data_IF_319495951280
#
_entry.id   IF_319495951280
#
_cell.length_a   1.000
_cell.length_b   1.000
_cell.length_c   1.000
_cell.angle_alpha   90.00
_cell.angle_beta   90.00
_cell.angle_gamma   90.00
#
_symmetry.space_group_name_H-M   'P 1'
#
loop_
_entity.id
_entity.type
_entity.pdbx_description
1 polymer ?
#
# COMPACT_ATOMS: atom_id res chain seq x y z
N UNK A 1 42.16 -8.30 21.97
CA UNK A 1 41.92 -7.48 20.62
C UNK A 1 43.25 -7.65 20.52
N UNK A 2 44.20 -6.40 20.86
CA UNK A 2 45.22 -6.65 20.58
C UNK A 2 46.25 -7.68 20.10
N UNK A 3 46.14 -8.37 21.14
CA UNK A 3 47.13 -9.93 20.53
C UNK A 3 46.59 -10.46 19.79
N UNK A 4 45.00 -10.66 19.44
CA UNK A 4 44.52 -11.40 18.32
C UNK A 4 44.55 -9.92 16.81
N UNK A 5 45.55 -8.97 17.11
CA UNK A 5 45.55 -8.44 15.99
C UNK A 5 47.00 -8.22 15.71
N UNK A 6 47.43 -8.78 16.35
CA UNK A 6 49.01 -8.79 16.63
C UNK A 6 49.13 -10.36 15.84
N UNK A 7 48.78 -11.21 16.26
CA UNK A 7 48.35 -12.69 15.35
C UNK A 7 47.92 -12.63 14.47
N UNK A 8 47.38 -12.16 14.03
CA UNK A 8 46.83 -11.85 12.15
C UNK A 8 48.06 -11.39 11.61
N UNK A 9 48.43 -9.65 11.95
CA UNK A 9 49.32 -9.10 11.95
C UNK A 9 50.46 -10.12 11.20
N UNK A 10 51.42 -11.09 11.93
CA UNK A 10 52.09 -11.59 12.40
C UNK A 10 52.17 -12.97 10.68
N UNK A 11 50.58 -13.19 10.54
CA UNK A 11 50.28 -14.26 9.84
C UNK A 11 50.17 -13.82 8.26
N UNK A 12 49.72 -11.98 8.36
CA UNK A 12 49.81 -11.36 7.12
C UNK A 12 50.93 -11.72 6.22
N UNK A 13 51.75 -10.73 7.28
CA UNK A 13 53.47 -10.62 6.91
C UNK A 13 54.11 -12.07 6.33
N UNK A 14 53.67 -13.20 7.22
CA UNK A 14 54.01 -14.35 6.69
C UNK A 14 53.69 -15.00 5.60
N UNK A 15 52.39 -14.99 5.10
CA UNK A 15 51.80 -15.09 3.92
C UNK A 15 52.18 -14.18 2.85
N UNK A 16 52.31 -12.93 2.86
CA UNK A 16 53.11 -11.51 1.82
C UNK A 16 54.36 -12.26 1.48
N UNK A 17 55.23 -12.63 2.63
CA UNK A 17 56.07 -13.04 2.38
C UNK A 17 56.15 -13.93 0.95
N UNK A 18 55.39 -15.44 1.45
CA UNK A 18 55.21 -16.53 0.59
C UNK A 18 54.74 -16.40 -0.66
N UNK A 19 53.60 -15.42 -0.81
CA UNK A 19 53.02 -14.87 -1.93
C UNK A 19 53.86 -14.17 -2.95
N UNK A 20 55.12 -13.50 -2.47
CA UNK A 20 56.13 -13.63 -2.88
C UNK A 20 57.23 -14.47 -3.93
N UNK A 21 56.80 -15.44 -3.10
CA UNK A 21 57.65 -16.95 -3.66
C UNK A 21 56.68 -17.83 -4.59
N UNK A 22 55.36 -16.57 -5.06
CA UNK A 22 54.45 -17.62 -5.86
C UNK A 22 53.57 -18.77 -4.72
N UNK A 23 53.77 -19.57 -3.94
CA UNK A 23 53.19 -19.88 -3.00
C UNK A 23 52.38 -19.55 -1.59
N UNK A 24 51.19 -19.05 -2.29
CA UNK A 24 50.27 -18.59 -1.86
C UNK A 24 49.13 -18.02 -2.83
N UNK A 25 47.93 -18.43 -2.51
CA UNK A 25 47.17 -17.73 -3.16
C UNK A 25 46.62 -16.24 -3.23
N UNK A 26 46.46 -15.38 -3.76
CA UNK A 26 46.05 -13.90 -3.80
C UNK A 26 44.30 -14.34 -3.42
N UNK A 27 43.84 -15.19 -2.93
CA UNK A 27 42.10 -15.33 -2.30
C UNK A 27 42.26 -15.33 -1.06
N UNK A 28 43.70 -16.52 -0.46
CA UNK A 28 43.99 -16.17 0.97
C UNK A 28 44.66 -15.15 1.37
N UNK A 29 45.59 -14.32 0.59
CA UNK A 29 45.88 -13.19 0.90
C UNK A 29 44.61 -12.24 1.12
N UNK A 30 44.33 -12.23 0.43
CA UNK A 30 42.56 -11.18 0.23
C UNK A 30 41.82 -11.30 1.48
N UNK A 31 41.62 -12.75 2.10
CA UNK A 31 41.03 -13.35 3.59
C UNK A 31 41.64 -12.48 4.73
N UNK A 32 42.87 -12.76 4.59
CA UNK A 32 43.79 -12.15 5.46
C UNK A 32 44.18 -10.81 5.78
N UNK A 33 44.15 -9.74 4.40
CA UNK A 33 43.85 -8.72 4.63
C UNK A 33 42.22 -7.78 5.14
N UNK A 34 41.17 -8.45 4.76
CA UNK A 34 40.28 -8.53 4.90
C UNK A 34 39.56 -8.37 6.39
N UNK A 35 40.19 -9.62 7.33
CA UNK A 35 40.50 -9.72 8.72
C UNK A 35 40.86 -8.70 9.46
N UNK A 36 42.39 -8.76 9.14
CA UNK A 36 43.05 -7.35 9.81
C UNK A 36 42.88 -6.30 9.67
N UNK A 37 41.82 -5.54 8.66
CA UNK A 37 41.30 -4.41 8.34
C UNK A 37 40.64 -4.53 9.04
N UNK A 38 39.23 -5.84 9.67
CA UNK A 38 38.52 -5.64 10.56
C UNK A 38 38.36 -5.27 11.61
N UNK A 39 40.04 -6.36 11.77
CA UNK A 39 40.92 -6.08 13.36
C UNK A 39 41.11 -4.94 13.80
N UNK A 40 41.41 -4.40 12.59
CA UNK A 40 42.28 -2.56 12.84
C UNK A 40 40.88 -1.76 13.79
N UNK A 41 40.14 -1.64 13.50
CA UNK A 41 38.60 -1.07 13.67
C UNK A 41 37.87 -1.83 14.74
N UNK A 42 38.72 -2.49 15.73
CA UNK A 42 37.80 -3.03 16.84
C UNK A 42 37.24 -2.13 18.01
N UNK A 43 37.63 -1.05 18.31
CA UNK A 43 37.06 -0.12 19.02
C UNK A 43 35.84 0.72 18.38
N UNK A 44 35.66 0.61 17.11
CA UNK A 44 34.67 1.13 16.43
C UNK A 44 33.38 -0.17 16.10
N UNK A 45 33.82 -1.37 16.74
CA UNK A 45 32.72 -2.31 16.49
C UNK A 45 31.48 -1.86 17.39
N UNK A 46 30.86 -1.77 18.39
CA UNK A 46 29.96 -1.42 19.19
C UNK A 46 29.31 -0.26 18.25
N UNK A 47 30.12 1.04 17.75
CA UNK A 47 29.36 1.68 17.41
C UNK A 47 29.09 0.99 15.50
N UNK A 48 29.39 0.21 14.95
CA UNK A 48 29.44 -0.48 13.78
C UNK A 48 27.81 -1.41 13.86
N UNK A 49 27.66 -1.88 14.69
CA UNK A 49 27.01 -3.34 15.33
C UNK A 49 25.51 -2.39 15.84
N UNK A 50 25.62 -1.32 16.62
CA UNK A 50 24.89 -0.44 16.71
C UNK A 50 24.12 0.12 15.25
N UNK A 51 25.07 0.56 14.45
CA UNK A 51 24.29 0.97 13.21
C UNK A 51 23.65 0.35 12.68
N UNK A 52 24.32 -1.09 12.31
CA UNK A 52 23.67 -2.12 11.90
C UNK A 52 22.59 -2.65 12.55
N UNK A 53 22.00 -2.77 13.87
CA UNK A 53 20.94 -2.85 14.61
C UNK A 53 19.84 -2.22 14.51
N UNK A 54 20.21 -0.93 14.27
CA UNK A 54 19.19 0.60 13.92
C UNK A 54 18.68 0.44 12.33
N UNK A 55 19.70 -0.26 11.49
CA UNK A 55 19.10 -0.24 9.82
C UNK A 55 18.24 -1.31 9.77
N UNK A 56 18.52 -2.53 10.83
CA UNK A 56 17.91 -3.77 10.62
C UNK A 56 16.26 -3.61 10.93
N UNK A 57 16.47 -3.00 12.23
CA UNK A 57 15.18 -2.38 12.67
C UNK A 57 14.41 -1.22 11.88
N UNK A 58 14.69 -0.56 11.06
CA UNK A 58 14.30 0.03 10.45
C UNK A 58 13.71 -0.41 9.13
N UNK A 59 14.34 -1.52 8.55
CA UNK A 59 14.06 -1.97 7.06
C UNK A 59 12.70 -2.89 7.75
N UNK A 60 12.96 -3.43 8.70
CA UNK A 60 11.78 -4.17 9.79
C UNK A 60 10.38 -3.46 10.09
N UNK A 61 10.72 -2.29 10.35
CA UNK A 61 9.61 -1.43 10.74
C UNK A 61 8.93 -0.95 8.56
N UNK A 62 9.80 -0.84 7.97
CA UNK A 62 9.04 -0.49 6.49
C UNK A 62 8.53 -1.91 6.30
N UNK A 63 9.29 -2.90 6.48
CA UNK A 63 8.51 -4.61 6.08
C UNK A 63 6.66 -4.42 6.62
N UNK A 64 7.01 -4.30 7.73
CA UNK A 64 5.47 -4.76 8.66
C UNK A 64 4.66 -2.83 7.80
N UNK A 65 5.32 -1.81 7.62
CA UNK A 65 4.16 -0.78 7.29
C UNK A 65 3.92 -1.51 6.10
N UNK A 66 4.54 -2.38 5.22
CA UNK A 66 4.16 -2.50 4.06
C UNK A 66 3.33 -3.71 3.52
N UNK A 67 3.49 -4.66 4.99
CA UNK A 67 2.41 -5.44 5.15
C UNK A 67 0.87 -5.21 5.86
N UNK A 68 0.83 -4.69 6.39
CA UNK A 68 -0.62 -3.91 6.82
C UNK A 68 -1.16 -2.88 5.95
N UNK A 69 -0.25 -2.35 5.08
CA UNK A 69 -0.93 -1.54 3.64
C UNK A 69 -1.78 -2.54 2.64
N UNK A 70 -0.71 -3.43 2.61
CA UNK A 70 -1.39 -4.61 1.53
C UNK A 70 -2.61 -6.05 2.40
N UNK A 71 -2.48 -5.88 3.59
CA UNK A 71 -4.07 -6.23 4.43
C UNK A 71 -4.87 -5.66 4.24
N UNK A 72 -4.96 -4.72 4.36
CA UNK A 72 -5.59 -3.23 4.17
C UNK A 72 -6.35 -3.42 2.70
N UNK A 73 -5.51 -3.36 2.10
CA UNK A 73 -5.97 -4.13 0.13
C UNK A 73 -6.64 -5.28 0.58
N UNK A 74 -6.22 -5.85 0.78
CA UNK A 74 -6.64 -8.04 0.69
C UNK A 74 -8.23 -7.41 1.04
N UNK A 75 -8.49 -6.81 2.28
CA UNK A 75 -9.59 -6.76 3.13
C UNK A 75 -10.49 -5.60 2.30
N UNK A 76 -10.03 -4.79 1.66
CA UNK A 76 -10.92 -3.82 0.84
C UNK A 76 -11.32 -4.37 -0.30
N UNK A 77 -10.56 -5.57 -1.25
CA UNK A 77 -11.02 -6.53 -2.16
C UNK A 77 -11.81 -7.59 -1.92
N UNK A 78 -11.20 -8.10 -0.58
CA UNK A 78 -12.46 -9.03 -0.12
C UNK A 78 -14.11 -8.65 0.28
N UNK A 79 -14.22 -6.96 0.73
CA UNK A 79 -15.03 -6.44 0.80
C UNK A 79 -15.90 -6.22 -0.46
N UNK A 80 -15.62 -5.79 -1.73
CA UNK A 80 -15.99 -5.57 -2.61
C UNK A 80 -16.30 -6.76 -3.74
N UNK A 81 -15.34 -7.99 -3.11
CA UNK A 81 -16.20 -9.23 -3.44
C UNK A 81 -17.27 -9.75 -2.86
N UNK A 82 -17.46 -9.21 -1.59
CA UNK A 82 -18.78 -9.65 -0.98
C UNK A 82 -20.01 -8.32 -1.39
N UNK A 83 -19.76 -7.77 -1.78
CA UNK A 83 -20.68 -7.20 -2.85
C UNK A 83 -20.77 -6.88 -4.16
N UNK A 84 -21.41 -7.81 -4.26
CA UNK A 84 -22.67 -7.87 -5.45
C UNK A 84 -23.06 -9.14 -6.04
N UNK A 85 -24.28 -9.70 -5.18
CA UNK A 85 -25.43 -9.88 -6.14
C UNK A 85 -26.19 -8.84 -5.09
N UNK A 86 -26.71 -8.30 -5.54
CA UNK A 86 -27.71 -6.81 -5.29
C UNK A 86 -28.31 -7.84 -6.22
N UNK A 87 -29.95 -8.40 -5.00
CA UNK A 87 -31.36 -8.47 -5.71
C UNK A 87 -32.12 -7.53 -5.74
N UNK A 88 -31.43 -7.23 -7.20
CA UNK A 88 -32.54 -6.16 -7.46
C UNK A 88 -33.96 -6.48 -7.95
N UNK A 89 -34.73 -6.40 -7.15
CA UNK A 89 -36.35 -6.21 -7.23
C UNK A 89 -36.60 -5.03 -8.81
N UNK A 90 -36.39 -6.02 -9.48
CA UNK A 90 -36.86 -5.91 -10.98
C UNK A 90 -38.10 -5.00 -11.29
N UNK A 91 -38.83 -5.26 -10.26
CA UNK A 91 -40.51 -4.61 -10.51
C UNK A 91 -40.25 -3.20 -9.92
N UNK A 92 -39.35 -3.17 -8.47
CA UNK A 92 -39.63 -1.51 -7.91
C UNK A 92 -38.30 -0.56 -8.75
N UNK A 93 -37.37 -1.11 -9.71
CA UNK A 93 -36.93 -0.39 -10.90
C UNK A 93 -37.73 -0.07 -11.40
N UNK A 94 -38.71 -0.74 -12.19
CA UNK A 94 -39.67 -0.46 -13.38
C UNK A 94 -40.49 0.79 -12.98
N UNK A 95 -40.74 0.26 -11.66
CA UNK A 95 -42.19 1.62 -11.02
C UNK A 95 -41.16 2.86 -10.74
N UNK A 96 -39.73 3.06 -10.30
CA UNK A 96 -39.02 4.18 -10.39
C UNK A 96 -38.70 4.88 -11.74
N UNK A 97 -38.42 3.87 -13.07
CA UNK A 97 -38.04 4.34 -14.18
C UNK A 97 -39.33 5.05 -14.60
N UNK A 98 -40.47 4.39 -14.64
CA UNK A 98 -41.86 5.03 -15.20
C UNK A 98 -42.08 6.01 -14.52
N UNK A 99 -41.78 6.07 -13.27
CA UNK A 99 -41.75 7.74 -12.30
C UNK A 99 -40.99 8.74 -13.04
N UNK A 100 -39.55 8.66 -13.17
CA UNK A 100 -38.39 9.23 -13.73
C UNK A 100 -38.51 9.91 -15.28
N UNK A 101 -38.90 8.63 -16.08
CA UNK A 101 -39.39 9.05 -17.28
C UNK A 101 -40.80 9.86 -17.64
N UNK A 102 -41.73 9.80 -16.51
CA UNK A 102 -43.11 11.13 -16.32
C UNK A 102 -42.33 11.72 -15.76
N UNK A 103 -41.60 12.52 -14.60
CA UNK A 103 -40.89 13.57 -14.67
C UNK A 103 -39.62 14.38 -15.26
N UNK A 104 -39.42 13.89 -16.98
CA UNK A 104 -38.32 14.38 -17.44
C UNK A 104 -38.86 16.01 -17.51
N UNK A 105 -38.75 16.81 -17.82
CA UNK A 105 -39.00 18.19 -18.27
C UNK A 105 -39.05 17.87 -19.52
N UNK A 106 -40.70 18.42 -20.22
CA UNK A 106 -40.72 18.23 -21.68
C UNK A 106 -39.39 19.38 -22.48
N UNK A 107 -39.06 19.17 -23.84
CA UNK A 107 -38.11 19.99 -24.54
C UNK A 107 -38.98 21.46 -24.29
N UNK A 108 -38.18 22.60 -24.15
CA UNK A 108 -38.62 24.12 -24.40
C UNK A 108 -39.56 24.30 -25.13
N UNK A 109 -40.70 24.91 -24.76
CA UNK A 109 -41.50 24.70 -26.18
C UNK A 109 -42.72 24.39 -26.06
N UNK A 110 -42.89 22.98 -25.47
CA UNK A 110 -43.38 21.50 -25.31
C UNK A 110 -44.25 21.58 -24.16
N UNK A 111 -44.17 22.40 -23.18
CA UNK A 111 -45.00 22.29 -22.20
C UNK A 111 -46.66 22.20 -22.17
N UNK A 112 -47.16 22.11 -23.30
CA UNK A 112 -48.80 22.35 -23.33
C UNK A 112 -48.88 21.18 -24.44
N UNK A 113 -47.80 20.38 -24.69
CA UNK A 113 -47.93 19.48 -25.81
C UNK A 113 -48.93 18.26 -25.51
N UNK A 114 -50.11 17.82 -25.89
CA UNK A 114 -50.95 16.60 -25.37
C UNK A 114 -50.33 15.31 -25.31
N UNK A 115 -48.65 14.92 -25.93
CA UNK A 115 -47.82 14.00 -26.12
C UNK A 115 -47.45 13.78 -25.08
N UNK A 116 -46.96 15.15 -24.14
CA UNK A 116 -46.24 14.85 -22.42
C UNK A 116 -47.31 14.62 -21.60
N UNK A 117 -47.51 14.03 -20.19
CA UNK A 117 -47.75 13.47 -19.57
C UNK A 117 -47.48 14.56 -18.41
N UNK A 118 -48.11 14.97 -17.63
CA UNK A 118 -47.95 16.05 -16.47
C UNK A 118 -47.22 15.42 -15.54
N UNK A 119 -46.05 16.55 -15.27
CA UNK A 119 -45.29 15.72 -14.32
C UNK A 119 -46.27 14.85 -12.66
N UNK A 120 -45.76 13.68 -12.35
CA UNK A 120 -46.32 13.25 -11.23
C UNK A 120 -46.16 14.17 -9.99
N UNK A 121 -47.32 14.19 -9.15
CA UNK A 121 -47.88 15.62 -8.41
C UNK A 121 -46.75 15.06 -7.19
N UNK A 122 -45.95 16.04 -6.96
CA UNK A 122 -45.27 16.47 -5.71
C UNK A 122 -45.96 15.99 -4.53
N UNK A 123 -45.21 15.83 -3.00
CA UNK A 123 -46.18 15.74 -1.93
C UNK A 123 -46.82 17.05 -1.97
N UNK A 124 -45.89 17.95 -2.00
CA UNK A 124 -46.98 19.26 -1.63
C UNK A 124 -47.87 20.20 -2.48
N UNK A 125 -48.13 19.05 -4.09
CA UNK A 125 -49.05 19.36 -4.81
C UNK A 125 -50.24 18.77 -3.90
N UNK A 126 -49.49 17.69 -3.75
CA UNK A 126 -51.14 16.75 -3.01
C UNK A 126 -51.58 17.40 -1.70
N UNK A 127 -51.20 17.65 -0.97
CA UNK A 127 -50.98 18.20 0.07
C UNK A 127 -51.64 19.48 -0.10
N UNK A 128 -51.68 20.45 -1.88
CA UNK A 128 -52.28 21.66 -1.77
C UNK A 128 -53.74 21.50 -2.20
N UNK A 129 -54.32 20.31 -3.07
CA UNK A 129 -55.24 19.33 -3.44
C UNK A 129 -56.29 19.63 -2.13
N UNK A 130 -55.65 19.18 -0.81
CA UNK A 130 -56.79 18.91 -0.14
C UNK A 130 -56.73 19.99 1.14
N UNK A 131 -55.89 20.92 1.15
CA UNK A 131 -56.07 22.32 1.81
C UNK A 131 -57.59 23.07 0.83
N UNK A 132 -57.83 22.77 -0.17
CA UNK A 132 -59.34 23.83 -0.81
C UNK A 132 -60.34 22.73 -0.75
N UNK A 133 -60.36 21.59 0.44
CA UNK A 133 -61.41 20.38 0.85
C UNK A 133 -61.89 20.77 1.90
N UNK A 134 -61.38 21.89 2.75
CA UNK A 134 -61.52 22.06 3.97
C UNK A 134 -62.83 23.64 4.21
N UNK A 135 -62.90 24.28 3.00
CA UNK A 135 -64.04 25.28 3.09
C UNK A 135 -65.17 25.21 2.57
#
# INVERSE_FOLDING_TARGET
>A
MDRLYGETTDLLLDKLAKFKENKASYEELKELFDKEEILSEYKNWENIERKLRKEIFEKLNKLNTHLLKLEKKILTYKNMNKNQEIEINMEDIKINSNILCRNKEPLEGYSNSPWYLPCYPTLNMIEFLHENEDE
#
